data_IF_106338403391
#
_entry.id   IF_106338403391
#
_cell.length_a   1.000
_cell.length_b   1.000
_cell.length_c   1.000
_cell.angle_alpha   90.00
_cell.angle_beta   90.00
_cell.angle_gamma   90.00
#
_symmetry.space_group_name_H-M   'P 1'
#
loop_
_entity.id
_entity.type
_entity.pdbx_description
1 polymer ?
#
# COMPACT_ATOMS: atom_id res chain seq x y z
N UNK A 1 29.55 -8.97 24.22
CA UNK A 1 28.68 -8.52 23.13
C UNK A 1 27.71 -7.26 23.30
N UNK A 2 27.91 -6.50 22.59
CA UNK A 2 27.54 -5.41 22.58
C UNK A 2 25.96 -5.14 23.34
N UNK A 3 25.27 -4.72 24.04
CA UNK A 3 24.12 -4.93 24.81
C UNK A 3 22.96 -3.89 23.87
N UNK A 4 23.53 -2.64 23.44
CA UNK A 4 22.78 -1.32 23.13
C UNK A 4 23.68 -1.39 21.55
N UNK A 5 22.62 -0.55 20.69
CA UNK A 5 23.07 -0.20 19.32
C UNK A 5 22.30 1.31 18.97
N UNK A 6 22.83 2.78 19.03
CA UNK A 6 22.38 3.57 18.87
C UNK A 6 21.45 4.13 19.86
N UNK A 7 21.27 3.34 21.31
CA UNK A 7 20.29 3.98 22.35
C UNK A 7 18.75 3.19 22.22
N UNK A 8 19.26 1.64 21.88
CA UNK A 8 18.27 0.87 21.10
C UNK A 8 18.71 -0.30 22.14
N UNK A 9 18.01 -1.01 23.62
CA UNK A 9 18.95 -2.67 23.97
C UNK A 9 18.01 -3.36 22.95
N UNK A 10 19.10 -4.59 23.09
CA UNK A 10 18.83 -5.55 21.98
C UNK A 10 17.64 -6.64 22.52
N UNK A 11 16.35 -7.04 21.99
CA UNK A 11 15.68 -8.10 22.14
C UNK A 11 15.74 -9.31 21.97
N UNK A 12 16.55 -9.83 22.30
CA UNK A 12 17.02 -11.54 21.92
C UNK A 12 15.62 -12.77 21.79
N UNK A 13 14.83 -12.79 20.17
CA UNK A 13 13.30 -14.02 20.57
C UNK A 13 13.84 -14.87 19.50
N UNK A 14 13.78 -16.12 20.44
CA UNK A 14 13.98 -17.08 19.24
C UNK A 14 12.87 -18.09 18.68
N UNK A 15 12.64 -18.38 17.39
CA UNK A 15 11.90 -19.30 16.83
C UNK A 15 11.93 -20.43 17.26
N UNK A 16 11.02 -21.21 17.44
CA UNK A 16 11.02 -22.78 17.47
C UNK A 16 11.69 -23.52 16.13
N UNK A 17 12.58 -23.94 16.46
CA UNK A 17 13.62 -24.73 15.39
C UNK A 17 12.18 -25.50 14.74
N UNK A 18 12.65 -26.08 13.19
CA UNK A 18 11.66 -27.27 12.26
C UNK A 18 12.82 -28.23 12.37
N UNK A 19 12.37 -29.38 12.54
CA UNK A 19 13.31 -30.64 12.63
C UNK A 19 14.83 -30.18 11.89
N UNK A 20 15.66 -30.43 12.60
CA UNK A 20 17.46 -30.60 12.35
C UNK A 20 17.95 -29.45 12.12
N UNK A 21 17.37 -28.32 12.15
CA UNK A 21 17.46 -26.94 12.12
C UNK A 21 18.08 -26.33 13.45
N UNK A 22 19.31 -25.56 13.26
CA UNK A 22 19.37 -24.16 14.42
C UNK A 22 18.22 -23.71 14.91
N UNK A 23 18.35 -23.24 15.87
CA UNK A 23 17.07 -22.14 16.20
C UNK A 23 17.45 -20.79 16.25
N UNK A 24 17.25 -20.16 14.92
CA UNK A 24 16.92 -19.43 14.56
C UNK A 24 16.67 -18.00 15.54
N UNK A 25 17.37 -17.38 15.99
CA UNK A 25 17.31 -15.98 16.58
C UNK A 25 16.77 -14.65 15.66
N UNK A 26 15.71 -13.88 16.21
CA UNK A 26 16.10 -12.49 15.49
C UNK A 26 16.10 -11.46 16.60
N UNK A 27 16.29 -10.14 16.33
CA UNK A 27 16.63 -9.27 17.30
C UNK A 27 15.97 -8.37 16.97
N UNK A 28 14.90 -7.79 17.54
CA UNK A 28 14.36 -6.70 17.99
C UNK A 28 14.98 -5.31 18.99
N UNK A 29 15.04 -3.88 18.42
CA UNK A 29 15.39 -3.22 19.25
C UNK A 29 14.69 -2.83 20.28
N UNK A 30 14.46 -2.44 21.18
CA UNK A 30 13.75 -1.82 22.33
C UNK A 30 14.71 -0.58 23.15
N UNK A 31 13.53 0.55 22.90
CA UNK A 31 14.39 2.09 23.87
C UNK A 31 12.79 2.25 24.67
N UNK A 32 13.34 3.10 26.04
CA UNK A 32 11.76 4.04 25.89
C UNK A 32 11.55 4.82 24.99
N UNK A 33 10.19 5.16 25.00
CA UNK A 33 10.05 5.98 24.04
C UNK A 33 9.96 7.31 24.27
N UNK A 34 10.63 8.31 23.76
CA UNK A 34 10.61 9.87 24.11
C UNK A 34 10.12 10.80 23.85
N UNK A 35 8.29 10.62 24.42
CA UNK A 35 7.73 11.90 24.01
C UNK A 35 6.97 12.63 24.91
N UNK A 36 6.17 13.40 24.97
CA UNK A 36 5.55 14.57 26.00
C UNK A 36 4.68 13.11 26.94
N UNK A 37 4.48 13.43 28.09
CA UNK A 37 3.42 12.86 28.71
C UNK A 37 2.23 12.33 28.63
N UNK A 38 1.89 14.20 27.82
CA UNK A 38 0.77 13.70 27.69
C UNK A 38 -0.07 13.39 26.53
N UNK A 39 0.47 12.74 25.50
CA UNK A 39 -0.15 12.22 25.00
C UNK A 39 -0.61 10.96 24.56
N UNK A 40 -1.66 10.79 23.63
CA UNK A 40 -2.37 9.43 23.65
C UNK A 40 -1.20 8.09 23.45
N UNK A 41 0.49 8.28 23.30
CA UNK A 41 1.38 7.76 22.87
C UNK A 41 2.53 8.19 24.54
N UNK A 42 1.93 8.01 25.65
CA UNK A 42 2.70 8.84 26.72
C UNK A 42 4.32 8.74 26.89
N UNK A 43 4.85 9.47 27.30
CA UNK A 43 6.30 9.04 27.84
C UNK A 43 6.46 8.76 28.60
N UNK A 44 7.30 8.44 29.17
CA UNK A 44 8.18 7.79 31.03
C UNK A 44 7.30 6.40 31.06
N UNK A 45 6.47 5.89 30.16
CA UNK A 45 5.67 4.86 30.30
C UNK A 45 5.23 3.31 29.35
N UNK A 46 5.94 3.79 27.76
CA UNK A 46 5.99 3.94 27.02
C UNK A 46 7.31 3.35 26.67
N UNK A 47 7.12 2.07 25.58
CA UNK A 47 8.53 0.82 25.02
C UNK A 47 8.18 1.27 23.88
N UNK A 48 8.88 1.12 22.79
CA UNK A 48 8.93 1.73 21.51
C UNK A 48 10.19 0.41 21.02
N UNK A 49 9.66 -0.31 20.30
CA UNK A 49 9.93 -1.10 19.63
C UNK A 49 10.30 -1.33 17.74
N UNK A 50 11.35 -1.71 17.96
CA UNK A 50 11.73 -1.64 16.27
C UNK A 50 12.02 -2.74 15.44
N UNK A 51 11.75 -3.33 14.03
CA UNK A 51 11.98 -4.70 13.70
C UNK A 51 11.47 -5.84 14.45
N UNK A 52 10.13 -5.18 14.30
CA UNK A 52 9.35 -6.38 15.28
C UNK A 52 8.78 -7.63 14.01
N UNK A 53 9.25 -8.85 14.43
CA UNK A 53 8.35 -9.81 13.40
C UNK A 53 7.51 -9.68 12.48
N UNK A 54 7.28 -10.01 11.23
CA UNK A 54 6.24 -10.00 10.19
C UNK A 54 5.12 -10.88 10.84
N UNK A 55 4.87 -11.93 11.58
CA UNK A 55 4.22 -12.40 12.40
C UNK A 55 3.36 -11.61 13.56
N UNK A 56 4.00 -10.68 14.45
CA UNK A 56 3.32 -10.00 15.62
C UNK A 56 2.36 -9.56 15.62
N UNK A 57 1.67 -10.14 16.66
CA UNK A 57 0.40 -9.81 17.01
C UNK A 57 0.65 -8.82 18.46
N UNK A 58 -0.53 -8.44 18.82
CA UNK A 58 -0.61 -7.69 20.15
C UNK A 58 -0.47 -8.44 21.13
N UNK A 59 -1.48 -10.01 20.81
CA UNK A 59 -1.35 -10.90 22.05
C UNK A 59 0.28 -11.40 22.04
N UNK A 60 1.06 -11.81 21.20
CA UNK A 60 2.72 -12.23 21.54
C UNK A 60 2.84 -11.33 22.26
N UNK A 61 3.18 -9.48 21.88
CA UNK A 61 3.71 -9.17 22.57
C UNK A 61 3.58 -8.69 23.88
N UNK A 62 1.64 -8.46 24.23
CA UNK A 62 1.29 -8.72 25.95
C UNK A 62 1.74 -10.04 26.75
N UNK A 63 1.99 -11.12 25.77
CA UNK A 63 2.77 -12.70 26.45
C UNK A 63 4.35 -12.00 27.13
N UNK A 64 5.12 -11.25 25.56
CA UNK A 64 6.23 -11.55 25.94
C UNK A 64 6.64 -10.58 27.48
N UNK A 65 5.54 -9.56 27.55
CA UNK A 65 5.69 -8.23 28.49
C UNK A 65 5.26 -8.77 29.84
N UNK A 66 4.19 -10.12 29.79
CA UNK A 66 3.46 -9.73 30.48
C UNK A 66 4.38 -9.99 32.15
N UNK A 67 5.27 -10.38 32.05
CA UNK A 67 6.45 -10.74 33.21
C UNK A 67 6.78 -8.87 33.68
N UNK A 68 6.89 -8.10 33.06
CA UNK A 68 7.27 -6.75 33.15
C UNK A 68 5.84 -5.89 34.21
N UNK A 69 4.80 -6.21 33.35
CA UNK A 69 3.62 -5.09 34.38
C UNK A 69 2.36 -5.57 33.62
N UNK A 70 1.67 -4.51 33.81
CA UNK A 70 -0.16 -4.79 33.26
C UNK A 70 0.59 -3.52 31.72
N UNK A 71 -0.10 -4.05 31.29
CA UNK A 71 -0.06 -3.76 29.07
C UNK A 71 -1.82 -2.74 29.60
N UNK A 72 -1.64 -1.47 29.19
CA UNK A 72 -2.75 -0.74 28.87
C UNK A 72 -3.67 -1.32 27.11
N UNK A 73 -2.24 -0.64 26.61
CA UNK A 73 -2.66 -1.07 25.22
C UNK A 73 -1.37 -1.03 24.02
N UNK A 74 -1.42 -1.41 22.98
CA UNK A 74 -0.44 -2.12 22.07
C UNK A 74 -0.52 -1.27 21.08
N UNK A 75 0.20 -0.58 20.28
CA UNK A 75 0.13 0.29 18.86
C UNK A 75 1.41 -0.03 18.07
N UNK A 76 0.64 -1.00 17.04
CA UNK A 76 1.56 -1.58 16.06
C UNK A 76 1.21 -0.82 14.87
N UNK A 77 2.65 -0.38 14.14
CA UNK A 77 2.69 0.50 13.21
C UNK A 77 3.32 -0.52 12.00
N UNK A 78 2.68 -0.85 10.87
CA UNK A 78 2.82 -1.48 9.72
C UNK A 78 3.12 -0.43 8.78
N UNK A 79 4.61 -0.05 8.33
CA UNK A 79 5.13 0.59 7.93
C UNK A 79 4.36 0.90 6.07
N UNK A 80 3.78 -0.14 5.81
CA UNK A 80 3.40 -0.28 4.24
C UNK A 80 2.05 0.29 4.75
N UNK A 81 1.24 -0.34 5.57
CA UNK A 81 -0.12 0.02 5.93
C UNK A 81 0.06 1.71 6.16
N UNK A 82 1.13 2.26 6.77
CA UNK A 82 0.44 3.74 7.03
C UNK A 82 1.26 4.38 5.80
N UNK A 83 1.97 3.92 4.29
CA UNK A 83 2.19 4.46 3.20
C UNK A 83 0.80 4.17 2.42
N UNK A 84 0.24 3.23 2.56
CA UNK A 84 -1.19 2.90 1.54
C UNK A 84 -2.28 4.11 2.32
N UNK A 85 -2.42 4.44 3.49
CA UNK A 85 -3.32 5.03 4.44
C UNK A 85 -2.71 6.83 4.10
N UNK A 86 -1.94 7.00 4.01
CA UNK A 86 -0.91 8.05 3.83
C UNK A 86 -0.90 8.54 1.79
N UNK A 87 -1.44 7.35 1.05
CA UNK A 87 -1.04 7.60 -0.32
C UNK A 87 -2.77 7.60 -0.30
N UNK A 88 -3.83 7.12 0.24
CA UNK A 88 -5.28 7.41 0.22
C UNK A 88 -5.29 8.47 0.79
N UNK A 89 -4.75 8.78 2.15
CA UNK A 89 -4.88 10.45 2.09
C UNK A 89 -4.34 11.10 1.37
N UNK A 90 -2.84 11.03 0.50
CA UNK A 90 -2.70 12.07 -0.32
C UNK A 90 -3.70 12.03 -1.57
N UNK A 91 -4.62 11.33 -1.65
CA UNK A 91 -5.90 11.51 -2.91
C UNK A 91 -7.05 12.23 -1.89
N UNK A 92 -6.96 12.69 -1.05
CA UNK A 92 -7.60 12.87 -0.02
C UNK A 92 -7.03 14.28 1.04
N UNK A 93 -6.23 14.57 0.47
CA UNK A 93 -5.31 15.53 1.98
C UNK A 93 -4.05 16.29 1.70
N UNK A 94 -3.66 16.22 0.60
CA UNK A 94 -2.69 17.35 0.24
C UNK A 94 -3.11 18.57 0.30
N UNK A 95 -2.44 19.48 1.29
CA UNK A 95 -1.49 19.61 2.26
C UNK A 95 -2.22 20.73 3.35
N UNK A 96 -2.14 20.66 4.59
CA UNK A 96 -2.30 21.53 5.12
C UNK A 96 -0.42 21.86 4.91
N UNK A 97 -0.62 23.40 4.60
CA UNK A 97 0.72 24.19 5.39
C UNK A 97 0.91 24.08 6.76
N UNK A 98 2.03 23.26 7.48
CA UNK A 98 2.25 24.20 8.46
C UNK A 98 3.52 24.19 8.60
N UNK A 99 4.03 25.22 8.88
CA UNK A 99 5.06 25.97 9.17
C UNK A 99 5.67 24.96 10.14
N UNK A 100 7.34 25.21 10.19
CA UNK A 100 8.00 23.91 10.69
C UNK A 100 8.17 24.38 12.46
N UNK A 101 7.10 24.16 12.91
CA UNK A 101 7.45 23.28 14.85
C UNK A 101 7.22 22.20 14.57
N UNK A 102 8.65 20.90 14.91
CA UNK A 102 8.49 19.78 14.99
C UNK A 102 7.69 19.26 16.16
N UNK A 103 6.32 19.22 16.14
CA UNK A 103 6.37 18.45 16.95
C UNK A 103 5.35 16.93 16.65
N UNK A 104 5.89 15.89 17.29
CA UNK A 104 5.08 14.75 16.37
C UNK A 104 3.63 13.98 16.89
N UNK A 105 3.07 14.11 15.95
CA UNK A 105 1.60 14.00 16.00
C UNK A 105 1.36 12.24 15.89
N UNK A 106 1.01 11.61 16.19
CA UNK A 106 0.01 10.45 16.66
C UNK A 106 -0.30 9.62 15.59
N UNK A 107 -0.17 8.03 15.28
CA UNK A 107 -0.85 7.19 14.36
C UNK A 107 -2.30 6.73 14.64
N UNK A 108 -2.87 6.08 14.08
CA UNK A 108 -3.93 5.93 13.52
C UNK A 108 -4.68 4.20 14.91
N UNK A 109 -5.07 4.40 15.53
CA UNK A 109 -5.41 3.42 16.40
C UNK A 109 -6.78 3.93 17.86
N UNK A 110 -7.59 5.15 17.30
CA UNK A 110 -8.73 5.42 17.55
C UNK A 110 -9.41 5.18 17.63
N UNK A 111 -10.14 4.14 16.35
CA UNK A 111 -11.32 3.54 15.63
C UNK A 111 -12.30 3.06 17.15
N UNK A 112 -13.01 3.71 17.79
CA UNK A 112 -14.33 4.19 18.89
C UNK A 112 -13.71 4.63 20.21
N UNK A 113 -14.85 5.54 19.87
CA UNK A 113 -14.74 6.80 21.13
C UNK A 113 -13.33 7.79 21.08
N UNK A 114 -13.67 8.72 19.76
CA UNK A 114 -13.19 10.10 19.65
C UNK A 114 -14.33 10.61 18.46
N UNK A 115 -15.55 11.01 18.97
CA UNK A 115 -16.40 11.37 17.70
C UNK A 115 -16.83 13.19 18.33
N UNK A 116 -15.43 13.40 18.82
CA UNK A 116 -15.73 15.13 19.61
C UNK A 116 -14.59 15.55 19.19
N UNK A 117 -14.64 16.40 18.50
CA UNK A 117 -13.83 17.29 18.25
C UNK A 117 -12.11 17.03 17.40
N UNK A 118 -11.96 16.55 16.08
CA UNK A 118 -11.19 16.62 15.10
C UNK A 118 -11.90 16.64 13.73
N UNK A 119 -11.60 17.75 13.36
CA UNK A 119 -12.30 18.17 11.88
C UNK A 119 -13.86 18.35 11.39
N UNK A 120 -14.49 19.59 11.44
CA UNK A 120 -15.35 20.31 11.45
C UNK A 120 -15.56 20.18 9.86
N UNK A 121 -14.19 20.30 9.08
CA UNK A 121 -14.47 21.21 7.54
C UNK A 121 -13.97 19.90 6.75
N UNK A 122 -13.66 18.65 6.86
CA UNK A 122 -13.56 17.81 5.99
C UNK A 122 -14.50 16.54 5.68
N UNK A 123 -14.28 16.53 3.95
CA UNK A 123 -15.12 15.25 4.16
C UNK A 123 -15.25 14.13 4.86
N UNK A 124 -16.18 13.41 5.60
CA UNK A 124 -16.79 12.23 6.13
C UNK A 124 -15.99 11.50 5.68
N UNK A 125 -15.44 10.63 6.85
CA UNK A 125 -14.32 9.58 6.67
C UNK A 125 -15.31 8.09 6.57
N UNK A 126 -14.99 7.28 5.57
CA UNK A 126 -15.36 6.15 4.86
C UNK A 126 -15.16 5.37 5.82
N UNK A 127 -16.31 4.25 6.26
CA UNK A 127 -15.97 3.05 7.23
C UNK A 127 -15.62 2.42 6.70
N UNK A 128 -14.17 1.66 6.44
CA UNK A 128 -14.03 0.42 5.80
C UNK A 128 -14.27 -1.03 5.72
N UNK A 129 -14.36 -1.75 5.16
CA UNK A 129 -14.75 -2.93 5.05
C UNK A 129 -13.19 -3.68 5.85
N UNK A 130 -13.85 -4.88 6.70
CA UNK A 130 -12.55 -5.82 7.51
C UNK A 130 -12.15 -6.28 6.40
N UNK A 131 -10.98 -6.28 6.68
CA UNK A 131 -9.45 -6.69 5.50
C UNK A 131 -9.77 -8.50 5.17
N UNK A 132 -9.81 -8.72 4.02
CA UNK A 132 -10.17 -9.86 3.34
C UNK A 132 -9.48 -11.48 4.13
N UNK A 133 -8.02 -10.96 4.27
CA UNK A 133 -6.79 -11.65 4.89
C UNK A 133 -6.89 -11.44 6.66
N UNK A 134 -7.72 -12.74 7.34
CA UNK A 134 -7.52 -12.74 9.11
C UNK A 134 -6.51 -11.95 9.46
N UNK A 135 -4.97 -13.19 8.92
CA UNK A 135 -3.92 -12.66 9.28
C UNK A 135 -2.94 -12.12 8.65
N UNK A 136 -3.37 -10.66 8.12
CA UNK A 136 -2.58 -9.64 7.59
C UNK A 136 -1.32 -9.53 8.31
N UNK A 137 0.05 -9.90 7.59
CA UNK A 137 1.54 -10.13 8.18
C UNK A 137 2.01 -8.03 8.17
N UNK A 138 2.78 -7.95 9.41
CA UNK A 138 3.23 -6.58 9.04
C UNK A 138 5.29 -6.59 8.30
N UNK A 139 4.90 -5.51 7.76
CA UNK A 139 6.06 -5.57 7.00
C UNK A 139 7.07 -5.58 7.82
N UNK A 140 8.76 -5.85 6.72
CA UNK A 140 9.68 -5.81 7.05
C UNK A 140 10.06 -4.47 7.64
N UNK A 141 10.66 -4.32 9.04
CA UNK A 141 10.56 -2.70 9.25
C UNK A 141 9.55 -2.36 10.49
N UNK A 142 8.55 -2.86 10.43
CA UNK A 142 7.78 -2.81 11.65
C UNK A 142 8.03 -2.37 12.79
N UNK A 143 7.48 -1.24 13.79
CA UNK A 143 7.81 -0.91 14.64
C UNK A 143 6.34 -0.88 15.56
N UNK A 144 6.35 -1.06 17.06
CA UNK A 144 5.19 -1.36 18.04
C UNK A 144 5.66 0.02 19.41
N UNK A 145 4.88 0.30 19.77
CA UNK A 145 4.53 0.99 21.10
C UNK A 145 3.61 0.11 21.86
N UNK A 146 4.71 -0.04 23.07
CA UNK A 146 3.62 -0.80 23.95
C UNK A 146 3.32 0.35 25.43
N UNK A 147 2.02 0.39 25.71
CA UNK A 147 2.06 1.16 26.64
C UNK A 147 1.61 0.39 28.00
N UNK A 148 2.42 0.94 29.11
CA UNK A 148 2.02 -0.19 30.47
C UNK A 148 0.97 0.68 31.19
N UNK A 149 0.53 0.38 31.87
CA UNK A 149 -0.06 1.18 33.02
C UNK A 149 0.49 2.01 34.18
N UNK A 150 1.71 1.25 34.37
CA UNK A 150 2.61 2.38 35.63
C UNK A 150 4.01 2.26 34.75
N UNK A 151 4.83 3.45 35.04
CA UNK A 151 6.31 3.56 34.54
C UNK A 151 7.30 2.64 34.97
N UNK A 152 6.60 1.93 36.81
CA UNK A 152 7.77 0.90 36.75
C UNK A 152 7.69 -0.60 36.33
N UNK A 153 6.57 -0.47 35.72
CA UNK A 153 6.16 -1.82 34.39
C UNK A 153 7.24 -1.62 33.15
N UNK A 154 7.63 -0.37 32.83
CA UNK A 154 8.68 0.06 32.22
C UNK A 154 9.90 -0.05 32.21
N UNK A 155 9.98 0.37 33.21
CA UNK A 155 11.91 -0.26 33.93
C UNK A 155 11.80 -1.45 34.18
N UNK A 156 10.62 -2.33 34.52
CA UNK A 156 10.72 -3.42 34.61
C UNK A 156 10.83 -4.47 33.53
N UNK A 157 10.01 -4.03 32.39
CA UNK A 157 10.44 -4.34 30.75
C UNK A 157 11.82 -4.12 30.14
N UNK A 158 12.44 -2.84 30.52
CA UNK A 158 14.01 -2.89 30.23
C UNK A 158 14.87 -3.56 30.88
N UNK A 159 14.60 -4.50 32.43
CA UNK A 159 15.83 -5.16 32.88
C UNK A 159 15.29 -6.44 32.13
N UNK A 160 13.82 -6.99 31.63
CA UNK A 160 14.02 -8.16 31.08
C UNK A 160 14.58 -8.26 29.63
N UNK A 161 14.69 -7.00 28.85
CA UNK A 161 15.77 -6.58 27.38
C UNK A 161 16.92 -6.90 28.17
N UNK A 162 17.23 -6.92 28.85
CA UNK A 162 18.91 -7.10 29.09
C UNK A 162 18.79 -8.61 29.36
N UNK A 163 17.95 -8.93 30.15
CA UNK A 163 18.27 -10.32 30.30
C UNK A 163 17.95 -11.21 29.06
N UNK A 164 17.54 -10.87 28.09
CA UNK A 164 16.53 -11.74 26.90
C UNK A 164 17.98 -12.38 26.16
N UNK A 165 19.41 -11.66 26.30
CA UNK A 165 20.39 -12.36 25.29
C UNK A 165 20.70 -14.28 26.29
N UNK A 166 20.62 -13.86 27.70
CA UNK A 166 20.81 -14.95 28.55
C UNK A 166 19.65 -16.11 28.46
N UNK A 167 18.23 -15.48 27.86
CA UNK A 167 17.66 -16.56 28.46
C UNK A 167 16.32 -15.40 27.19
N UNK A 168 16.70 -16.09 25.66
CA UNK A 168 15.63 -15.52 24.81
C UNK A 168 14.51 -16.05 24.92
N UNK A 169 13.41 -14.92 24.29
CA UNK A 169 12.01 -15.46 24.54
C UNK A 169 12.00 -16.48 23.40
N UNK A 170 10.94 -17.32 23.98
CA UNK A 170 10.51 -18.34 22.43
C UNK A 170 9.56 -17.85 21.85
N UNK A 171 9.74 -17.58 20.73
CA UNK A 171 8.69 -16.59 20.03
C UNK A 171 7.26 -17.71 19.80
N UNK A 172 6.05 -17.56 19.75
CA UNK A 172 4.85 -18.55 19.97
C UNK A 172 4.81 -19.61 18.53
N UNK A 173 4.83 -20.86 18.32
CA UNK A 173 4.28 -21.50 16.97
C UNK A 173 2.72 -21.21 17.01
N UNK A 174 2.48 -21.29 15.63
CA UNK A 174 0.58 -20.60 15.72
C UNK A 174 0.35 -22.20 15.69
N UNK A 175 0.83 -23.30 15.21
CA UNK A 175 -0.05 -24.34 14.96
C UNK A 175 0.33 -25.38 16.42
N UNK A 176 1.20 -25.15 17.66
CA UNK A 176 1.03 -25.74 18.38
C UNK A 176 -0.04 -25.19 19.47
N UNK A 177 -1.51 -25.81 19.43
CA UNK A 177 -2.07 -25.74 20.92
C UNK A 177 -1.29 -25.78 21.86
N UNK A 178 -1.23 -24.44 23.09
CA UNK A 178 -0.04 -25.14 24.14
C UNK A 178 -0.34 -25.96 24.70
N UNK A 179 0.52 -26.90 25.08
CA UNK A 179 0.42 -28.08 25.86
C UNK A 179 -0.85 -28.12 26.41
N UNK A 180 -1.65 -28.67 25.85
CA UNK A 180 -3.23 -29.12 26.89
C UNK A 180 -2.21 -30.43 27.52
N UNK A 181 -1.98 -30.00 28.91
CA UNK A 181 -1.67 -31.60 29.57
C UNK A 181 -2.88 -32.16 29.88
N UNK A 182 -3.11 -32.81 28.90
CA UNK A 182 -4.54 -33.66 28.57
C UNK A 182 -4.22 -35.34 28.84
N UNK A 183 -2.81 -35.19 30.02
CA UNK A 183 -2.65 -36.62 30.66
C UNK A 183 -3.04 -36.82 32.29
N UNK A 184 -4.31 -36.29 32.23
CA UNK A 184 -5.12 -36.01 33.19
C UNK A 184 -6.06 -37.28 33.04
N UNK A 185 -5.94 -38.36 33.63
CA UNK A 185 -6.56 -39.65 33.53
C UNK A 185 -8.06 -39.57 34.10
N UNK A 186 -9.16 -39.74 33.48
CA UNK A 186 -10.37 -39.01 33.50
C UNK A 186 -11.22 -40.08 34.78
N UNK A 187 -10.57 -40.43 35.67
CA UNK A 187 -10.69 -41.69 36.81
C UNK A 187 -10.72 -40.97 38.00
N UNK A 188 -10.29 -39.53 38.59
CA UNK A 188 -10.93 -39.06 39.91
C UNK A 188 -11.70 -37.83 39.96
N UNK A 189 -12.73 -38.19 41.37
CA UNK A 189 -13.45 -37.59 41.06
C UNK A 189 -12.75 -35.97 41.65
N UNK A 190 -13.75 -34.96 41.22
CA UNK A 190 -12.83 -33.55 41.00
C UNK A 190 -13.87 -32.87 42.01
N UNK A 191 -12.94 -32.89 42.95
CA UNK A 191 -12.68 -31.78 44.34
C UNK A 191 -13.45 -30.08 43.80
N UNK A 192 -14.25 -29.62 44.51
CA UNK A 192 -14.82 -28.56 44.30
C UNK A 192 -13.82 -27.38 44.30
N UNK A 193 -12.57 -27.49 45.40
CA UNK A 193 -11.18 -26.55 44.50
C UNK A 193 -10.42 -26.37 43.59
N UNK A 194 -10.80 -27.25 42.35
CA UNK A 194 -10.56 -27.36 41.10
C UNK A 194 -11.00 -26.23 40.54
N UNK A 195 -12.39 -25.63 40.67
CA UNK A 195 -12.71 -24.87 39.57
C UNK A 195 -12.04 -23.03 39.70
N UNK A 196 -11.26 -23.58 40.82
CA UNK A 196 -10.37 -22.17 41.03
C UNK A 196 -9.26 -22.17 39.95
N UNK A 197 -9.10 -23.34 39.52
CA UNK A 197 -7.85 -23.28 38.53
C UNK A 197 -8.10 -23.11 37.04
N UNK A 198 -9.24 -23.09 36.54
CA UNK A 198 -9.20 -22.70 35.26
C UNK A 198 -8.22 -22.00 34.33
N UNK A 199 -7.37 -22.18 32.76
CA UNK A 199 -6.51 -21.04 33.25
C UNK A 199 -6.99 -20.06 32.38
N UNK A 200 -6.64 -19.05 32.90
CA UNK A 200 -6.90 -17.65 32.50
C UNK A 200 -7.40 -18.07 30.98
N UNK A 201 -8.14 -17.22 30.07
CA UNK A 201 -8.77 -17.17 28.39
C UNK A 201 -7.55 -16.80 28.32
N UNK A 202 -7.01 -17.80 27.21
CA UNK A 202 -5.56 -17.25 26.20
C UNK A 202 -6.28 -16.20 25.50
N UNK A 203 -5.53 -15.41 25.14
CA UNK A 203 -5.42 -13.98 24.82
C UNK A 203 -6.10 -14.03 22.99
N UNK A 204 -7.30 -13.72 22.49
CA UNK A 204 -8.28 -13.90 21.44
C UNK A 204 -7.35 -13.26 20.04
N UNK A 205 -6.19 -12.89 20.24
CA UNK A 205 -5.03 -12.22 19.39
C UNK A 205 -4.18 -12.83 19.19
N UNK A 206 -4.11 -14.52 18.86
CA UNK A 206 -3.66 -15.47 18.47
C UNK A 206 -3.88 -15.55 17.13
N UNK A 207 -2.62 -15.67 16.24
CA UNK A 207 -2.85 -16.41 14.69
C UNK A 207 -3.59 -17.32 14.84
N UNK A 208 -4.73 -17.14 13.60
CA UNK A 208 -5.96 -18.00 13.39
C UNK A 208 -5.06 -18.88 12.08
N UNK A 209 -4.78 -20.18 12.56
CA UNK A 209 -4.74 -21.26 11.98
C UNK A 209 -5.46 -22.43 11.38
N UNK A 210 -5.34 -23.30 10.87
CA UNK A 210 -6.17 -24.40 10.07
C UNK A 210 -7.84 -23.96 9.94
N UNK A 211 -8.83 -24.79 10.85
CA UNK A 211 -10.09 -24.69 10.93
C UNK A 211 -10.22 -23.30 11.25
N UNK A 212 -9.96 -22.80 12.13
CA UNK A 212 -10.27 -21.18 12.84
C UNK A 212 -10.30 -20.14 11.88
N UNK A 213 -8.90 -20.25 10.72
CA UNK A 213 -8.30 -19.35 9.54
C UNK A 213 -9.36 -19.56 8.61
N UNK A 214 -9.62 -20.78 8.49
CA UNK A 214 -10.79 -21.02 7.15
C UNK A 214 -12.26 -20.29 7.34
N UNK A 215 -12.65 -20.73 8.50
CA UNK A 215 -13.55 -20.23 9.05
C UNK A 215 -14.02 -18.58 9.59
N UNK A 216 -12.62 -17.52 10.02
CA UNK A 216 -12.74 -16.18 9.81
C UNK A 216 -12.66 -15.64 8.34
N UNK A 217 -11.66 -16.21 7.83
CA UNK A 217 -11.32 -16.03 6.32
C UNK A 217 -13.34 -15.82 5.08
N UNK A 218 -13.87 -17.38 5.39
CA UNK A 218 -15.20 -17.03 5.07
C UNK A 218 -16.06 -16.45 5.43
N UNK A 219 -16.13 -15.90 6.48
CA UNK A 219 -16.85 -14.79 7.54
C UNK A 219 -16.25 -13.30 7.14
N UNK A 220 -15.29 -12.89 6.62
CA UNK A 220 -15.05 -11.93 6.12
C UNK A 220 -15.06 -11.43 4.49
N UNK A 221 -15.24 -12.67 4.05
CA UNK A 221 -15.54 -12.61 2.38
C UNK A 221 -16.84 -12.38 2.49
N UNK A 222 -17.72 -12.70 3.47
CA UNK A 222 -19.15 -12.73 3.54
C UNK A 222 -19.41 -11.52 4.65
N UNK A 223 -19.62 -9.76 4.94
CA UNK A 223 -19.89 -9.27 5.65
C UNK A 223 -21.36 -9.19 5.63
N UNK A 224 -21.66 -9.15 7.15
CA UNK A 224 -22.72 -8.69 7.50
C UNK A 224 -23.66 -7.63 6.36
N UNK A 225 -24.65 -7.45 6.42
CA UNK A 225 -25.51 -6.88 5.06
C UNK A 225 -25.36 -5.21 6.03
N UNK A 226 -25.37 -5.27 7.33
CA UNK A 226 -25.23 -4.23 8.16
C UNK A 226 -23.69 -3.19 8.17
N UNK A 227 -23.12 -4.41 7.58
CA UNK A 227 -21.23 -3.66 7.84
C UNK A 227 -21.50 -3.19 5.98
N UNK A 228 -21.86 -3.38 4.95
CA UNK A 228 -21.69 -3.49 3.51
C UNK A 228 -22.11 -2.29 3.38
N UNK A 229 -23.94 -1.92 4.30
CA UNK A 229 -24.24 -0.87 3.87
C UNK A 229 -23.80 0.26 5.00
N UNK A 230 -23.63 0.13 5.87
CA UNK A 230 -22.48 1.29 6.86
C UNK A 230 -20.99 1.67 5.67
N UNK A 231 -20.68 0.98 5.35
CA UNK A 231 -19.29 1.37 3.75
C UNK A 231 -20.18 1.94 3.09
N UNK A 232 -20.95 1.23 1.96
CA UNK A 232 -21.97 2.63 1.52
C UNK A 232 -22.57 3.63 1.31
N UNK A 233 -23.29 3.71 2.80
CA UNK A 233 -23.78 4.68 3.33
C UNK A 233 -22.39 6.04 3.15
N UNK A 234 -21.81 5.34 4.24
CA UNK A 234 -20.43 6.22 4.39
C UNK A 234 -19.29 7.08 3.12
N UNK A 235 -19.82 5.58 2.34
CA UNK A 235 -19.20 6.44 0.76
C UNK A 235 -19.84 7.27 0.50
N UNK A 236 -21.49 7.22 -0.30
CA UNK A 236 -22.00 8.13 -0.56
C UNK A 236 -22.09 9.70 0.01
N UNK A 237 -21.96 9.58 1.66
CA UNK A 237 -22.33 10.73 2.52
C UNK A 237 -20.65 11.62 1.74
N UNK A 238 -19.51 10.55 1.85
CA UNK A 238 -18.47 11.36 1.46
C UNK A 238 -18.69 12.01 0.19
N UNK A 239 -19.13 11.23 -0.98
CA UNK A 239 -19.57 11.50 -2.58
C UNK A 239 -20.51 13.26 -2.36
N UNK A 240 -21.13 12.74 -1.84
CA UNK A 240 -22.44 14.26 -1.42
C UNK A 240 -21.92 15.07 -1.08
N UNK A 241 -20.73 14.77 0.26
CA UNK A 241 -20.68 16.45 0.91
C UNK A 241 -19.61 16.86 -0.17
N UNK A 242 -18.28 16.11 -1.31
CA UNK A 242 -17.98 15.95 -2.03
C UNK A 242 -18.58 17.24 -2.85
N UNK A 243 -19.61 17.01 -3.41
CA UNK A 243 -20.54 17.61 -4.59
C UNK A 243 -20.60 18.79 -4.10
N UNK A 244 -21.29 18.90 -2.45
CA UNK A 244 -21.56 19.94 -2.11
C UNK A 244 -20.97 21.01 -1.58
N UNK A 245 -19.41 20.69 -1.42
CA UNK A 245 -18.24 21.44 -1.32
C UNK A 245 -16.84 21.47 -2.03
N UNK A 246 -17.06 21.89 -3.26
CA UNK A 246 -16.49 21.75 -4.20
C UNK A 246 -15.09 22.48 -4.08
N UNK A 247 -14.99 23.85 -3.42
CA UNK A 247 -13.97 24.32 -3.17
C UNK A 247 -13.16 23.78 -2.28
N UNK A 248 -13.31 23.01 -1.60
CA UNK A 248 -12.73 22.17 -0.88
C UNK A 248 -11.78 21.00 -1.62
N UNK A 249 -12.12 20.86 -2.61
CA UNK A 249 -11.18 19.74 -3.62
C UNK A 249 -10.39 20.99 -4.71
N UNK A 250 -11.22 22.16 -4.83
CA UNK A 250 -10.52 22.97 -5.53
C UNK A 250 -8.69 23.50 -4.49
N UNK A 251 -9.11 23.46 -3.73
CA UNK A 251 -8.41 24.32 -2.45
C UNK A 251 -7.11 22.89 -2.22
N UNK A 252 -7.42 21.94 -2.06
CA UNK A 252 -7.13 20.41 -2.30
C UNK A 252 -6.13 20.66 -3.17
N UNK A 253 -6.65 20.96 -4.38
CA UNK A 253 -5.59 20.64 -5.86
C UNK A 253 -4.74 22.00 -5.69
N UNK A 254 -5.16 22.91 -4.82
CA UNK A 254 -4.07 24.22 -5.28
C UNK A 254 -2.91 23.93 -4.12
N UNK A 255 -2.94 23.21 -3.24
CA UNK A 255 -2.18 22.72 -2.34
C UNK A 255 -1.48 21.93 -2.96
N UNK A 256 -1.74 20.62 -3.45
CA UNK A 256 -1.70 19.29 -3.67
C UNK A 256 -0.46 19.28 -5.28
N UNK A 257 0.67 19.14 -4.54
CA UNK A 257 2.05 19.10 -6.28
C UNK A 257 1.87 19.37 -7.42
N UNK A 258 2.30 20.56 -7.38
CA UNK A 258 3.06 21.23 -8.71
C UNK A 258 4.31 20.09 -9.27
N UNK A 259 4.64 19.20 -8.83
CA UNK A 259 5.59 18.03 -9.08
C UNK A 259 5.09 16.99 -10.09
N UNK A 260 4.03 16.55 -9.86
CA UNK A 260 3.74 14.97 -10.79
C UNK A 260 2.99 15.98 -11.75
N UNK A 261 2.66 15.41 -13.23
CA UNK A 261 2.23 15.69 -13.93
C UNK A 261 1.05 15.55 -14.17
N UNK A 262 -0.15 15.88 -13.41
CA UNK A 262 -1.07 15.78 -13.10
C UNK A 262 -1.48 17.34 -12.38
N UNK A 263 -0.39 17.73 -12.11
CA UNK A 263 -1.10 19.38 -11.54
C UNK A 263 -0.35 20.38 -12.27
N UNK A 264 -0.33 19.70 -13.62
CA UNK A 264 -0.12 20.74 -14.93
C UNK A 264 -1.35 21.11 -15.61
N UNK A 265 -2.56 20.68 -15.26
CA UNK A 265 -3.67 21.04 -16.06
C UNK A 265 -4.54 22.20 -15.26
N UNK A 266 -5.26 22.38 -16.43
CA UNK A 266 -6.13 23.49 -16.56
C UNK A 266 -7.31 24.34 -15.11
N UNK A 267 -6.83 25.63 -14.62
CA UNK A 267 -7.18 25.91 -13.03
C UNK A 267 -8.69 25.74 -13.05
N UNK A 268 -9.33 24.91 -11.96
CA UNK A 268 -10.82 24.83 -11.83
C UNK A 268 -10.75 26.15 -10.68
N UNK A 269 -11.88 26.92 -11.95
CA UNK A 269 -12.33 28.37 -11.35
C UNK A 269 -13.65 28.07 -10.50
N UNK A 270 -14.68 27.81 -10.92
CA UNK A 270 -15.64 27.78 -10.45
C UNK A 270 -16.32 26.50 -10.90
N UNK A 271 -17.88 25.80 -10.13
CA UNK A 271 -18.06 24.65 -10.02
C UNK A 271 -19.74 25.08 -10.41
N UNK A 272 -20.35 24.07 -12.09
CA UNK A 272 -21.67 24.04 -12.65
C UNK A 272 -22.18 23.86 -11.57
N UNK A 273 -23.72 23.98 -12.23
CA UNK A 273 -24.67 23.75 -11.09
C UNK A 273 -25.42 22.52 -11.19
N UNK A 274 -24.20 21.16 -11.63
CA UNK A 274 -24.14 19.72 -11.28
C UNK A 274 -23.24 19.35 -10.52
N UNK A 275 -22.11 20.59 -10.07
CA UNK A 275 -21.05 20.00 -9.65
C UNK A 275 -19.79 19.49 -9.65
N UNK A 276 -19.83 19.91 -11.34
CA UNK A 276 -18.77 19.74 -12.31
C UNK A 276 -17.61 21.18 -12.21
N UNK A 277 -16.75 21.02 -11.94
CA UNK A 277 -15.28 21.85 -12.40
C UNK A 277 -15.10 22.53 -13.46
N UNK A 278 -15.37 24.01 -13.59
CA UNK A 278 -15.36 24.15 -14.48
C UNK A 278 -14.18 25.03 -14.47
N UNK A 279 -13.31 25.33 -15.89
CA UNK A 279 -12.41 26.24 -15.64
C UNK A 279 -12.93 28.21 -16.10
N UNK A 280 -11.67 28.62 -15.94
CA UNK A 280 -11.71 30.14 -16.14
C UNK A 280 -12.64 30.94 -17.64
N UNK A 281 -13.02 29.48 -18.51
CA UNK A 281 -13.77 30.09 -19.37
C UNK A 281 -15.08 29.26 -19.44
N UNK A 282 -15.15 28.82 -18.41
CA UNK A 282 -16.93 28.21 -18.13
C UNK A 282 -16.89 26.79 -18.69
N UNK A 283 -16.22 26.05 -19.39
CA UNK A 283 -15.70 24.58 -19.74
C UNK A 283 -15.73 23.46 -18.88
N UNK A 284 -16.39 22.58 -18.62
CA UNK A 284 -15.98 21.64 -17.67
C UNK A 284 -15.02 21.39 -18.06
N UNK A 285 -13.95 21.00 -16.85
CA UNK A 285 -12.65 20.01 -16.77
C UNK A 285 -12.73 18.59 -16.67
N UNK A 286 -12.14 18.05 -17.64
CA UNK A 286 -12.49 16.44 -18.30
C UNK A 286 -11.19 15.95 -17.17
N UNK A 287 -11.69 15.63 -16.23
CA UNK A 287 -11.58 14.65 -14.98
C UNK A 287 -10.67 13.35 -15.54
N UNK A 288 -9.73 12.88 -15.41
CA UNK A 288 -9.28 11.43 -16.05
C UNK A 288 -10.11 10.86 -15.72
N UNK A 289 -11.12 9.44 -15.26
CA UNK A 289 -11.71 8.55 -14.68
C UNK A 289 -10.64 7.58 -14.49
N UNK A 290 -10.92 6.76 -12.94
CA UNK A 290 -10.40 5.38 -12.87
C UNK A 290 -11.48 4.58 -14.48
N UNK A 291 -10.88 3.12 -14.94
CA UNK A 291 -11.10 2.43 -16.22
C UNK A 291 -12.66 2.28 -15.96
N UNK A 292 -13.65 2.60 -14.85
CA UNK A 292 -14.83 2.85 -15.36
C UNK A 292 -15.58 4.12 -14.93
N UNK A 293 -14.94 5.09 -15.30
CA UNK A 293 -15.35 6.54 -14.98
C UNK A 293 -16.41 6.92 -15.62
N UNK A 294 -16.47 8.07 -15.62
CA UNK A 294 -17.95 8.86 -16.38
C UNK A 294 -17.20 9.19 -17.98
N UNK A 295 -15.95 8.99 -18.18
CA UNK A 295 -15.77 9.81 -20.05
C UNK A 295 -16.24 8.26 -20.28
N UNK A 296 -16.90 7.23 -19.77
CA UNK A 296 -17.76 6.06 -20.69
C UNK A 296 -19.18 6.34 -20.77
N UNK A 297 -19.73 7.48 -20.79
CA UNK A 297 -21.06 7.77 -20.96
C UNK A 297 -21.57 7.28 -22.27
N UNK A 298 -22.73 6.30 -22.47
CA UNK A 298 -23.22 5.71 -23.84
C UNK A 298 -23.08 6.54 -25.01
N UNK A 299 -23.11 7.36 -24.51
CA UNK A 299 -23.30 8.72 -25.89
C UNK A 299 -21.42 10.17 -26.21
N UNK A 300 -20.79 9.73 -25.34
CA UNK A 300 -19.29 10.61 -25.91
C UNK A 300 -18.01 9.89 -25.76
N UNK A 301 -18.57 9.45 -27.39
CA UNK A 301 -17.53 9.23 -28.19
C UNK A 301 -16.30 10.65 -28.86
N UNK A 302 -16.29 11.27 -27.50
CA UNK A 302 -15.49 12.44 -27.83
C UNK A 302 -13.96 12.19 -28.91
N UNK A 303 -13.80 11.39 -29.86
CA UNK A 303 -12.78 11.71 -30.53
C UNK A 303 -13.15 11.35 -31.94
N UNK A 304 -13.68 11.94 -32.83
CA UNK A 304 -14.25 12.43 -34.70
C UNK A 304 -15.62 12.31 -34.26
N UNK A 305 -16.64 13.02 -34.72
CA UNK A 305 -17.06 13.23 -36.05
C UNK A 305 -17.47 14.92 -35.78
N UNK A 306 -16.64 16.23 -36.04
CA UNK A 306 -17.43 17.30 -36.56
C UNK A 306 -17.77 16.73 -37.79
N UNK A 307 -18.83 17.78 -38.71
CA UNK A 307 -19.15 16.88 -40.52
C UNK A 307 -18.00 18.11 -40.90
N UNK A 308 -17.10 19.10 -40.52
CA UNK A 308 -16.39 19.79 -41.08
C UNK A 308 -14.53 19.02 -41.26
N UNK A 309 -14.97 17.87 -39.80
CA UNK A 309 -13.81 17.09 -39.85
C UNK A 309 -13.58 15.83 -40.71
N UNK A 310 -15.02 15.88 -40.87
CA UNK A 310 -15.38 14.17 -41.85
C UNK A 310 -14.72 15.07 -43.33
N UNK A 311 -14.99 15.82 -43.73
CA UNK A 311 -14.92 16.95 -45.44
C UNK A 311 -13.59 16.47 -45.30
N UNK A 312 -12.82 17.34 -44.51
CA UNK A 312 -11.50 17.51 -44.31
C UNK A 312 -10.69 16.27 -44.53
N UNK A 313 -11.31 14.68 -43.99
CA UNK A 313 -10.87 13.70 -44.16
C UNK A 313 -11.11 12.62 -45.48
N UNK A 314 -12.48 13.21 -45.75
CA UNK A 314 -12.88 12.27 -47.29
C UNK A 314 -11.87 13.25 -48.42
N UNK A 315 -11.76 14.18 -48.47
CA UNK A 315 -10.70 15.19 -48.94
C UNK A 315 -8.96 14.80 -48.83
N UNK A 316 -8.56 13.83 -47.82
CA UNK A 316 -7.15 13.78 -47.55
C UNK A 316 -7.19 12.26 -46.94
N UNK A 317 -7.38 11.08 -47.79
CA UNK A 317 -7.43 9.76 -47.39
C UNK A 317 -6.12 9.41 -46.61
N UNK A 318 -5.36 9.99 -47.30
CA UNK A 318 -3.47 9.52 -46.99
C UNK A 318 -2.90 9.95 -45.08
N UNK A 319 -4.22 10.94 -44.56
CA UNK A 319 -4.29 11.05 -43.13
C UNK A 319 -4.73 9.77 -42.38
N UNK A 320 -5.19 9.09 -42.61
CA UNK A 320 -5.98 8.12 -42.19
C UNK A 320 -4.97 7.11 -42.07
N UNK A 321 -3.69 6.97 -42.56
CA UNK A 321 -2.90 6.02 -42.87
C UNK A 321 -2.51 6.48 -41.47
N UNK A 322 -1.93 5.13 -40.53
CA UNK A 322 -1.34 5.30 -39.16
C UNK A 322 0.58 5.50 -39.82
N UNK A 323 0.86 6.44 -39.60
CA UNK A 323 2.49 6.96 -39.65
C UNK A 323 3.01 5.54 -39.20
N UNK A 324 3.07 4.93 -39.94
CA UNK A 324 4.14 3.49 -39.43
C UNK A 324 5.48 3.98 -39.37
N UNK A 325 6.57 3.87 -37.83
CA UNK A 325 7.77 4.72 -37.71
C UNK A 325 8.73 3.70 -39.12
N UNK A 326 9.45 4.65 -39.73
CA UNK A 326 10.30 3.83 -40.71
C UNK A 326 11.60 3.79 -40.27
N UNK A 327 12.21 2.75 -40.32
CA UNK A 327 13.32 2.55 -39.84
C UNK A 327 13.68 1.83 -38.41
N UNK A 328 12.53 1.45 -37.79
CA UNK A 328 12.69 0.82 -35.78
C UNK A 328 12.49 -0.63 -36.13
N UNK A 329 12.26 -1.23 -37.27
CA UNK A 329 12.55 -2.75 -36.91
C UNK A 329 13.74 -2.99 -37.38
N UNK A 330 14.33 -4.05 -37.27
CA UNK A 330 15.17 -4.51 -38.04
C UNK A 330 15.08 -5.52 -39.24
N UNK A 331 14.04 -5.94 -39.42
CA UNK A 331 13.28 -5.39 -40.38
C UNK A 331 13.18 -4.87 -41.58
N UNK A 332 12.72 -4.13 -41.03
CA UNK A 332 12.54 -2.89 -42.50
C UNK A 332 14.49 -2.05 -43.26
N UNK A 333 15.03 -2.59 -41.81
CA UNK A 333 16.80 -2.24 -42.56
C UNK A 333 16.88 -3.25 -43.29
N UNK A 334 16.69 -4.85 -42.96
CA UNK A 334 17.13 -6.08 -43.78
C UNK A 334 16.43 -5.82 -45.12
N UNK A 335 15.38 -5.29 -45.09
CA UNK A 335 14.09 -5.39 -46.31
C UNK A 335 15.23 -3.82 -47.57
N UNK A 336 15.23 -2.90 -46.74
CA UNK A 336 16.20 -1.66 -47.54
C UNK A 336 17.25 -2.13 -47.74
N UNK A 337 18.31 -2.91 -47.21
CA UNK A 337 19.50 -3.44 -48.08
C UNK A 337 19.23 -4.26 -49.05
N UNK A 338 18.31 -5.42 -49.17
CA UNK A 338 18.29 -6.38 -49.77
C UNK A 338 17.66 -5.48 -51.33
N UNK A 339 16.72 -4.46 -51.14
CA UNK A 339 16.41 -3.61 -52.20
C UNK A 339 17.28 -2.83 -52.67
N UNK A 340 18.39 -2.34 -52.24
CA UNK A 340 19.55 -1.88 -52.30
C UNK A 340 20.34 -2.21 -53.56
N UNK A 341 20.49 -3.56 -53.10
CA UNK A 341 21.33 -4.91 -53.39
C UNK A 341 20.47 -5.42 -54.92
N UNK A 342 19.29 -5.21 -54.75
CA UNK A 342 18.59 -5.82 -55.79
C UNK A 342 18.61 -4.83 -57.23
N UNK A 343 18.38 -3.18 -56.60
CA UNK A 343 18.80 -2.13 -57.61
C UNK A 343 20.33 -2.17 -58.24
N UNK A 344 21.34 -2.41 -57.58
CA UNK A 344 22.65 -2.54 -57.45
C UNK A 344 22.85 -3.80 -58.71
N UNK A 345 22.10 -4.69 -58.59
CA UNK A 345 22.67 -5.85 -59.35
C UNK A 345 21.65 -5.61 -61.07
N UNK A 346 20.61 -4.87 -60.99
CA UNK A 346 19.93 -4.79 -62.19
C UNK A 346 20.99 -3.74 -63.13
N UNK A 347 20.91 -2.57 -62.43
CA UNK A 347 22.34 -1.84 -62.69
C UNK A 347 23.71 -2.41 -63.30
N UNK A 348 24.23 -3.13 -62.71
CA UNK A 348 25.31 -3.93 -63.37
C UNK A 348 25.27 -4.64 -64.15
N UNK A 349 23.79 -5.48 -64.60
CA UNK A 349 23.16 -6.29 -65.90
C UNK A 349 23.20 -5.36 -67.02
N UNK A 350 22.21 -4.21 -66.67
CA UNK A 350 22.13 -3.22 -67.60
C UNK A 350 23.30 -2.33 -68.15
N UNK A 351 24.26 -2.25 -67.49
CA UNK A 351 25.90 -1.73 -67.73
C UNK A 351 26.60 -2.95 -68.86
N UNK A 352 26.96 -4.21 -67.66
CA UNK A 352 27.18 -5.27 -69.01
C UNK A 352 26.97 -5.20 -70.21
N UNK A 353 25.64 -4.87 -69.97
CA UNK A 353 24.99 -5.29 -71.49
C UNK A 353 25.49 -3.91 -72.52
N UNK A 354 25.37 -2.65 -72.04
CA UNK A 354 25.67 -1.74 -72.74
C UNK A 354 27.38 -1.58 -72.94
N UNK A 355 28.09 -2.13 -72.11
CA UNK A 355 29.68 -2.68 -72.32
C UNK A 355 29.59 -3.50 -73.59
N UNK A 356 29.17 -4.66 -73.62
CA UNK A 356 28.93 -5.23 -74.29
C UNK A 356 28.53 -4.67 -75.87
N UNK A 357 27.13 -4.10 -75.85
CA UNK A 357 26.89 -3.46 -77.32
C UNK A 357 28.41 -2.82 -77.56
N UNK A 358 28.78 -1.78 -76.87
CA UNK A 358 30.10 -0.94 -77.09
C UNK A 358 31.03 -1.53 -77.81
N UNK A 359 31.74 -2.96 -77.09
CA UNK A 359 32.83 -3.98 -77.36
C UNK A 359 32.33 -4.64 -78.28
N UNK A 360 31.02 -4.75 -78.67
CA UNK A 360 30.73 -5.66 -80.48
C UNK A 360 30.91 -4.01 -81.46
N UNK A 361 30.30 -2.72 -80.71
CA UNK A 361 30.42 -1.74 -82.08
C UNK A 361 31.93 -1.09 -82.26
N UNK A 362 33.10 -1.16 -81.76
CA UNK A 362 34.66 -1.66 -81.40
C UNK A 362 35.34 -2.41 -81.72
N UNK A 363 34.27 -3.37 -82.85
CA UNK A 363 35.23 -4.55 -83.11
C UNK A 363 35.73 -4.00 -84.24
N UNK A 364 37.09 -3.55 -84.30
CA UNK A 364 38.14 -3.43 -85.26
C UNK A 364 38.03 -4.97 -85.83
N UNK A 365 38.09 -4.66 -87.67
CA UNK A 365 38.14 -5.32 -88.74
C UNK A 365 39.52 -5.02 -89.21
N UNK A 366 40.72 -5.71 -89.15
CA UNK A 366 41.66 -5.66 -89.59
C UNK A 366 41.15 -6.37 -90.57
N UNK A 367 41.48 -5.24 -92.19
CA UNK A 367 41.79 -6.24 -93.45
C UNK A 367 40.29 -5.32 -94.15
#
# INVERSE_FOLDING_TARGET
>A
MQSSVAGFDLVHVQYASVAHTRKPTHIMYGRPHAGSASGSIPGGRTLFLVNVPPDTTRGVLRDLFRKAGAIQSIVLHDFYVQKQSQDAQYNDDSDQDSDQDQAWDENPSSLQQSATKRNKSGPPRIQPLPSLVPNVLLTSGSSAHIIFLDESSLQRAMQLIQRSSAKPFVWPVPEKPAKDQSDINDDEMVDESAIKKLPRRKNNETRLVGLSFLLDRYRRLRPNHAQIKQHADSAIARYSWVREHPQWLLEQRRSGDQLTSAGVGIEGVSVGPDGELLDADGFTIVQKGNRYGRSGGEENTFAAITPEFEESMRENPDRKKKKELPDFYRFQFREKKRQQFAALRSQFESDKQEIAKRKAKMRFKPY
#
